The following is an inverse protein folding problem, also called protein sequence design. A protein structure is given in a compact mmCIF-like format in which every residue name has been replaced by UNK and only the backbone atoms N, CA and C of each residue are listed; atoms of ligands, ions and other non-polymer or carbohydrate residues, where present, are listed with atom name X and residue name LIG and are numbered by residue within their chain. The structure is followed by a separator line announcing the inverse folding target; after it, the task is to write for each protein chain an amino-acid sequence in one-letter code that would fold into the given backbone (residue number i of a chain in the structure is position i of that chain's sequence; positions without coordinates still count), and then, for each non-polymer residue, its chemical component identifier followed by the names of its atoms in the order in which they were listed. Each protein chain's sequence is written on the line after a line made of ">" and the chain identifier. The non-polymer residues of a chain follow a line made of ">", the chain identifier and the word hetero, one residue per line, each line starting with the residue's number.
data_IF_179821516551
#
_entry.id   IF_179821516551
#
_cell.length_a   1.000
_cell.length_b   1.000
_cell.length_c   1.000
_cell.angle_alpha   90.00
_cell.angle_beta   90.00
_cell.angle_gamma   90.00
#
_symmetry.space_group_name_H-M   'P 1'
#
loop_
_entity.id
_entity.type
_entity.pdbx_description
1 polymer ?
#
# COMPACT_ATOMS: atom_id res chain seq x y z
N UNK A 1 -9.15 -2.01 4.46
CA UNK A 1 -9.06 -2.78 4.69
C UNK A 1 -8.24 -3.86 4.54
N UNK A 2 -8.49 -4.09 2.74
CA UNK A 2 -7.74 -4.76 2.22
C UNK A 2 -6.04 -4.97 2.22
N UNK A 3 -5.45 -3.90 2.70
CA UNK A 3 -4.01 -3.96 3.09
C UNK A 3 -3.99 -4.58 4.31
N UNK A 4 -4.66 -4.05 5.57
CA UNK A 4 -4.44 -4.47 6.34
C UNK A 4 -4.69 -5.83 7.02
N UNK A 5 -5.66 -6.44 6.06
CA UNK A 5 -5.61 -7.92 6.10
C UNK A 5 -4.87 -8.96 5.14
N UNK A 6 -4.26 -8.26 4.04
CA UNK A 6 -3.50 -8.59 3.73
C UNK A 6 -1.64 -9.14 3.78
N UNK A 7 -1.57 -7.74 4.58
CA UNK A 7 0.07 -8.28 5.20
C UNK A 7 0.19 -8.13 7.10
N UNK A 8 -1.15 -8.43 7.84
CA UNK A 8 -1.41 -8.39 9.27
C UNK A 8 -0.76 -7.53 9.84
N UNK A 9 -1.08 -6.24 9.41
CA UNK A 9 -0.60 -5.12 10.09
C UNK A 9 -1.56 -3.70 10.10
N UNK A 10 -1.78 -3.14 11.41
CA UNK A 10 -2.59 -1.80 11.23
C UNK A 10 -1.60 -0.48 10.54
N UNK A 11 -2.55 0.28 10.34
CA UNK A 11 -2.08 1.41 9.91
C UNK A 11 -0.91 2.52 10.77
N UNK A 12 0.29 2.60 11.11
CA UNK A 12 1.16 2.74 11.77
C UNK A 12 1.99 1.86 11.96
N UNK A 13 1.87 0.83 11.82
CA UNK A 13 2.75 -0.27 12.20
C UNK A 13 3.53 -0.78 11.11
N UNK A 14 4.68 -2.18 11.54
CA UNK A 14 5.78 -1.95 10.52
C UNK A 14 5.38 -3.78 10.74
N UNK A 15 5.48 -4.39 9.59
CA UNK A 15 5.33 -5.67 9.38
C UNK A 15 6.46 -6.58 10.39
N UNK A 16 6.16 -7.81 10.94
CA UNK A 16 7.71 -8.48 11.34
C UNK A 16 8.45 -9.10 10.94
N UNK A 17 8.61 -9.13 9.95
CA UNK A 17 9.60 -9.32 8.91
C UNK A 17 10.42 -8.24 8.02
N UNK A 18 9.74 -6.67 9.03
CA UNK A 18 10.41 -5.48 8.55
C UNK A 18 10.31 -5.26 7.11
N UNK A 19 9.29 -5.92 6.50
CA UNK A 19 9.16 -5.81 4.84
C UNK A 19 8.82 -4.72 4.44
N UNK A 20 7.77 -4.66 5.10
CA UNK A 20 6.67 -3.39 4.81
C UNK A 20 6.16 -2.61 6.44
N UNK A 21 5.49 -1.22 6.10
CA UNK A 21 5.43 -0.42 7.01
C UNK A 21 4.56 0.18 6.35
N UNK A 22 3.05 0.26 6.79
CA UNK A 22 2.05 1.40 6.55
C UNK A 22 1.73 2.25 7.47
N UNK A 23 1.84 3.28 6.32
CA UNK A 23 1.55 4.91 6.83
C UNK A 23 0.44 5.47 6.28
N UNK A 24 0.13 5.81 7.05
CA UNK A 24 -1.23 6.97 6.05
C UNK A 24 -0.01 8.26 5.82
N UNK A 25 -0.74 8.41 4.91
CA UNK A 25 0.15 10.36 4.48
C UNK A 25 -1.16 11.13 4.21
N UNK A 26 -1.17 12.65 4.33
CA UNK A 26 -1.91 13.41 3.48
C UNK A 26 -1.98 12.97 2.22
N UNK A 27 -2.35 14.63 1.68
CA UNK A 27 -2.36 14.55 -0.14
C UNK A 27 -0.94 14.24 -0.73
N UNK A 28 -1.00 12.96 -1.32
CA UNK A 28 0.35 12.91 -2.43
C UNK A 28 0.07 13.34 -3.62
N UNK A 29 -0.48 14.31 -4.14
CA UNK A 29 -0.70 15.59 -5.03
C UNK A 29 -1.28 14.43 -6.54
N UNK A 30 -2.16 13.09 -6.30
CA UNK A 30 -2.52 12.64 -7.55
C UNK A 30 -4.07 12.56 -7.32
N UNK A 31 -4.28 13.75 -6.61
CA UNK A 31 -6.10 13.67 -6.33
C UNK A 31 -6.98 13.35 -7.39
N UNK A 32 -6.54 13.77 -8.73
CA UNK A 32 -6.86 13.42 -10.15
C UNK A 32 -7.12 12.06 -10.33
N UNK A 33 -6.15 11.15 -9.63
CA UNK A 33 -6.65 9.68 -10.20
C UNK A 33 -6.34 8.78 -8.69
N UNK A 34 -7.21 9.40 -8.19
CA UNK A 34 -7.49 8.60 -6.60
C UNK A 34 -8.53 7.83 -7.58
N UNK A 35 -8.38 6.24 -6.01
CA UNK A 35 -7.67 6.01 -4.91
C UNK A 35 -6.05 5.76 -5.43
N UNK A 36 -5.12 6.49 -4.64
CA UNK A 36 -3.72 6.50 -4.65
C UNK A 36 -3.02 6.28 -3.48
N UNK A 37 -1.80 5.18 -3.85
CA UNK A 37 -1.01 4.82 -2.70
C UNK A 37 0.34 5.30 -2.92
N UNK A 38 1.53 5.59 -1.96
CA UNK A 38 3.27 5.26 -2.24
C UNK A 38 3.43 4.01 -1.64
N UNK A 39 4.42 3.74 -2.49
CA UNK A 39 5.36 2.26 -2.13
C UNK A 39 6.70 3.21 -2.20
N UNK A 40 7.14 3.45 -1.36
CA UNK A 40 8.70 3.94 -1.15
C UNK A 40 8.51 5.03 -2.03
N UNK A 41 8.75 5.36 -3.11
CA UNK A 41 8.72 6.30 -4.01
C UNK A 41 7.81 6.34 -5.32
N UNK A 42 7.15 5.20 -5.37
CA UNK A 42 6.38 4.70 -6.70
C UNK A 42 5.41 5.21 -6.04
N UNK A 43 4.68 6.19 -7.04
CA UNK A 43 3.33 6.44 -6.77
C UNK A 43 2.23 5.49 -7.96
N UNK A 44 1.31 4.58 -7.23
CA UNK A 44 0.22 4.15 -7.84
C UNK A 44 -1.33 4.24 -7.67
N UNK A 45 -2.00 4.78 -9.01
CA UNK A 45 -3.00 5.70 -9.09
C UNK A 45 -4.14 4.39 -9.45
N UNK A 46 -5.41 4.74 -9.13
CA UNK A 46 -6.39 3.74 -10.65
C UNK A 46 -6.75 2.62 -9.56
N UNK A 47 -6.47 2.57 -8.11
CA UNK A 47 -6.11 1.38 -7.47
C UNK A 47 -8.01 0.72 -6.99
N UNK A 48 -7.82 -0.27 -7.26
CA UNK A 48 -9.14 -1.55 -6.80
C UNK A 48 -8.44 -2.30 -5.90
N UNK A 49 -9.36 -2.85 -4.70
CA UNK A 49 -8.79 -3.65 -3.77
C UNK A 49 -7.96 -5.40 -4.54
N UNK A 50 -8.23 -5.09 -5.64
CA UNK A 50 -7.92 -6.41 -6.33
C UNK A 50 -6.73 -6.41 -6.97
N UNK A 51 -6.19 -4.79 -7.40
CA UNK A 51 -4.92 -4.71 -7.79
C UNK A 51 -3.61 -4.44 -6.83
N UNK A 52 -4.32 -3.87 -5.70
CA UNK A 52 -3.62 -3.59 -4.60
C UNK A 52 -3.19 -4.56 -3.65
N UNK A 53 -3.95 -5.98 -4.05
CA UNK A 53 -3.65 -6.98 -3.75
C UNK A 53 -2.06 -7.68 -4.44
N UNK A 54 -2.74 -7.56 -5.88
CA UNK A 54 -1.77 -8.17 -6.66
C UNK A 54 -0.07 -7.44 -6.62
N UNK A 55 -0.36 -5.67 -6.97
CA UNK A 55 1.09 -5.09 -6.32
C UNK A 55 1.43 -5.80 -4.91
N UNK A 56 1.03 -5.85 -4.00
CA UNK A 56 1.80 -6.44 -2.40
C UNK A 56 2.59 -7.21 -2.83
N UNK A 57 1.33 -8.58 -3.46
CA UNK A 57 2.25 -9.63 -4.16
C UNK A 57 3.09 -10.24 -4.49
N UNK A 58 3.72 -8.87 -5.79
CA UNK A 58 4.65 -8.79 -6.41
C UNK A 58 5.77 -8.32 -5.27
N UNK A 59 5.58 -7.64 -4.65
CA UNK A 59 6.87 -7.16 -3.33
C UNK A 59 6.90 -8.23 -2.59
N UNK A 60 6.02 -8.99 -2.21
CA UNK A 60 6.23 -10.23 -1.02
C UNK A 60 7.26 -10.85 -2.20
N UNK A 61 6.68 -11.45 -2.98
CA UNK A 61 7.38 -12.50 -3.93
C UNK A 61 8.99 -12.25 -4.23
N UNK A 62 9.71 -10.88 -4.24
CA UNK A 62 10.49 -9.95 -4.62
C UNK A 62 11.72 -10.28 -3.01
#
# INVERSE_FOLDING_TARGET
>A
VTIEDTLKIKVGETSSDRKFSLLETNCIGWCHKAPAMLINDTPYTDLTPERVTEILREYIRK
#
